data_IF_732997401390
#
_entry.id   IF_732997401390
#
_cell.length_a   1.000
_cell.length_b   1.000
_cell.length_c   1.000
_cell.angle_alpha   90.00
_cell.angle_beta   90.00
_cell.angle_gamma   90.00
#
_symmetry.space_group_name_H-M   'P 1'
#
loop_
_entity.id
_entity.type
_entity.pdbx_description
1 polymer ?
#
# COMPACT_ATOMS: atom_id res chain seq x y z
N UNK A 1 18.38 -4.88 -12.34
CA UNK A 1 17.12 -4.82 -12.30
C UNK A 1 16.63 -5.80 -10.99
N UNK A 2 15.65 -5.49 -10.41
CA UNK A 2 14.78 -7.03 -9.84
C UNK A 2 13.87 -7.49 -10.93
N UNK A 3 13.78 -8.65 -10.77
CA UNK A 3 13.26 -9.79 -11.86
C UNK A 3 12.01 -10.54 -11.26
N UNK A 4 10.71 -9.68 -11.58
CA UNK A 4 9.24 -9.77 -10.75
C UNK A 4 8.13 -10.37 -11.73
N UNK A 5 8.22 -11.66 -10.69
CA UNK A 5 6.61 -11.72 -11.09
C UNK A 5 5.12 -11.88 -10.55
N UNK A 6 4.47 -11.53 -10.56
CA UNK A 6 3.18 -11.04 -10.35
C UNK A 6 2.06 -12.65 -10.15
N UNK A 7 1.61 -12.77 -8.78
CA UNK A 7 -0.09 -13.72 -8.83
C UNK A 7 -0.94 -12.90 -8.42
N UNK A 8 -2.27 -12.91 -9.71
CA UNK A 8 -3.10 -12.14 -9.42
C UNK A 8 -3.07 -10.95 -10.31
N UNK A 9 -3.73 -10.71 -11.21
CA UNK A 9 -3.67 -9.95 -12.63
C UNK A 9 -4.75 -9.35 -12.62
N UNK A 10 -5.82 -8.78 -11.30
CA UNK A 10 -6.87 -7.80 -10.76
C UNK A 10 -6.58 -6.76 -10.53
N UNK A 11 -7.24 -5.82 -9.81
CA UNK A 11 -7.02 -4.30 -9.51
C UNK A 11 -5.41 -4.21 -8.82
N UNK A 12 -5.28 -5.06 -8.11
CA UNK A 12 -3.48 -4.68 -7.49
C UNK A 12 -2.66 -4.62 -8.46
N UNK A 13 -2.25 -6.23 -9.19
CA UNK A 13 -1.50 -6.87 -10.16
C UNK A 13 -1.55 -5.90 -11.13
N UNK A 14 -2.44 -5.39 -11.66
CA UNK A 14 -2.48 -4.39 -13.06
C UNK A 14 -1.82 -2.82 -12.37
N UNK A 15 -1.76 -2.80 -11.35
CA UNK A 15 -1.93 -0.80 -11.09
C UNK A 15 -0.21 -1.03 -10.37
N UNK A 16 0.35 -2.24 -9.67
CA UNK A 16 1.39 -2.51 -9.50
C UNK A 16 2.25 -2.93 -10.56
N UNK A 17 1.89 -3.31 -11.70
CA UNK A 17 2.41 -3.73 -13.22
C UNK A 17 3.04 -2.11 -13.80
N UNK A 18 2.25 -1.24 -13.73
CA UNK A 18 1.91 0.20 -13.88
C UNK A 18 2.87 0.92 -13.19
N UNK A 19 2.91 0.58 -11.94
CA UNK A 19 4.10 1.34 -11.38
C UNK A 19 5.70 0.76 -11.58
N UNK A 20 5.69 -0.99 -11.53
CA UNK A 20 6.90 -0.95 -12.48
C UNK A 20 7.07 -0.57 -13.37
N UNK A 21 6.36 -0.16 -14.67
CA UNK A 21 6.87 0.40 -15.64
C UNK A 21 7.18 1.41 -15.39
N UNK A 22 6.70 3.03 -14.60
CA UNK A 22 7.07 3.76 -14.27
C UNK A 22 8.80 4.00 -13.20
N UNK A 23 8.96 3.13 -12.66
CA UNK A 23 9.90 2.70 -11.95
C UNK A 23 11.09 2.09 -12.64
N UNK A 24 11.19 1.50 -14.12
CA UNK A 24 12.04 0.92 -14.73
C UNK A 24 12.08 -0.62 -14.11
N UNK A 25 11.21 -1.32 -12.96
CA UNK A 25 11.30 -2.46 -13.02
C UNK A 25 10.94 -3.42 -14.29
N UNK A 26 11.16 -4.71 -13.78
CA UNK A 26 11.13 -5.35 -15.02
C UNK A 26 10.08 -6.66 -14.14
N UNK A 27 8.68 -7.05 -14.69
CA UNK A 27 7.80 -7.60 -14.20
C UNK A 27 8.50 -9.52 -15.72
N UNK A 28 8.57 -10.36 -15.07
CA UNK A 28 8.99 -10.80 -16.30
C UNK A 28 7.46 -11.85 -16.42
N UNK A 29 6.89 -12.11 -15.54
CA UNK A 29 5.55 -13.43 -15.57
C UNK A 29 4.58 -12.63 -14.53
N UNK A 30 3.27 -13.03 -14.99
CA UNK A 30 2.00 -12.93 -14.73
C UNK A 30 1.39 -14.02 -14.33
N UNK A 31 1.09 -14.68 -13.17
CA UNK A 31 0.20 -15.84 -13.38
C UNK A 31 -1.27 -15.48 -13.01
N UNK A 32 -2.48 -15.73 -13.53
CA UNK A 32 -3.77 -14.97 -13.42
C UNK A 32 -4.69 -16.29 -13.85
N UNK A 33 -5.25 -17.24 -13.46
CA UNK A 33 -5.99 -18.55 -14.12
C UNK A 33 -7.78 -17.80 -14.63
N UNK A 34 -8.05 -16.57 -14.00
CA UNK A 34 -8.74 -15.86 -14.63
C UNK A 34 -8.68 -14.93 -15.61
N UNK A 35 -7.45 -14.52 -16.10
CA UNK A 35 -7.02 -13.65 -17.24
C UNK A 35 -7.61 -14.15 -18.69
N UNK A 36 -8.26 -13.25 -19.18
CA UNK A 36 -8.26 -13.51 -20.91
C UNK A 36 -7.70 -12.84 -21.19
N UNK A 37 -6.72 -12.76 -22.49
CA UNK A 37 -5.42 -11.89 -23.26
C UNK A 37 -6.50 -10.88 -24.04
N UNK A 38 -7.55 -11.37 -24.23
CA UNK A 38 -8.53 -10.20 -25.19
C UNK A 38 -9.12 -9.11 -24.37
N UNK A 39 -8.84 -9.23 -23.03
CA UNK A 39 -9.66 -8.13 -22.35
C UNK A 39 -8.15 -7.14 -22.19
N UNK A 40 -7.38 -7.07 -22.76
CA UNK A 40 -6.28 -6.14 -22.41
C UNK A 40 -6.00 -5.60 -24.61
N UNK A 41 -5.99 -3.74 -24.24
CA UNK A 41 -5.38 -3.55 -25.46
C UNK A 41 -4.03 -3.49 -25.31
N UNK A 42 -3.57 -4.80 -25.83
CA UNK A 42 -2.11 -5.02 -25.38
C UNK A 42 -1.68 -6.08 -26.63
N UNK A 43 -0.89 -6.16 -27.46
CA UNK A 43 -0.33 -7.26 -28.20
C UNK A 43 -0.70 -8.51 -27.21
N UNK A 44 -1.30 -9.11 -27.62
CA UNK A 44 -0.92 -10.56 -26.65
C UNK A 44 -0.73 -12.12 -27.44
N UNK A 45 0.17 -12.73 -27.60
CA UNK A 45 0.34 -14.10 -27.72
C UNK A 45 -0.53 -15.14 -27.08
N UNK A 46 -0.30 -16.49 -27.25
CA UNK A 46 -1.20 -17.27 -27.20
C UNK A 46 -0.69 -17.48 -25.07
N UNK A 47 0.66 -17.25 -24.81
CA UNK A 47 0.61 -17.83 -23.33
C UNK A 47 1.92 -15.91 -23.11
N UNK A 48 1.63 -14.96 -23.65
CA UNK A 48 2.36 -13.88 -23.16
C UNK A 48 1.54 -12.79 -23.71
N UNK A 49 2.10 -11.58 -22.88
CA UNK A 49 2.03 -9.95 -23.02
C UNK A 49 3.25 -9.37 -23.57
N UNK A 50 2.93 -8.78 -24.74
CA UNK A 50 3.72 -7.77 -25.11
C UNK A 50 3.72 -6.48 -24.58
N UNK A 51 4.44 -6.08 -24.05
CA UNK A 51 4.48 -4.50 -23.97
C UNK A 51 5.89 -3.68 -23.79
N UNK A 52 5.51 -2.99 -24.92
CA UNK A 52 6.89 -1.73 -25.10
C UNK A 52 8.25 -2.83 -25.54
N UNK A 53 7.94 -3.98 -26.33
CA UNK A 53 8.65 -4.84 -26.83
C UNK A 53 9.70 -5.48 -26.07
N UNK A 54 9.02 -5.64 -24.37
CA UNK A 54 9.20 -6.64 -23.24
C UNK A 54 8.11 -7.46 -23.64
N UNK A 55 8.75 -8.94 -23.42
CA UNK A 55 8.22 -9.91 -23.55
C UNK A 55 7.16 -10.77 -21.69
N UNK A 56 6.25 -11.02 -21.54
CA UNK A 56 6.19 -10.86 -20.70
C UNK A 56 5.00 -12.68 -20.30
N UNK A 57 5.37 -13.25 -19.43
CA UNK A 57 5.16 -15.00 -19.67
C UNK A 57 3.84 -15.04 -19.06
N UNK A 58 2.34 -15.66 -19.57
CA UNK A 58 1.48 -15.36 -18.96
C UNK A 58 1.02 -16.60 -18.40
N UNK A 59 0.82 -17.37 -17.35
CA UNK A 59 0.69 -18.37 -16.91
C UNK A 59 -1.10 -18.13 -16.29
N UNK A 60 -1.97 -20.12 -16.32
CA UNK A 60 -3.28 -19.70 -15.85
C UNK A 60 -3.41 -20.80 -14.38
N UNK A 61 -1.61 -20.93 -13.53
CA UNK A 61 -1.78 -21.99 -13.06
C UNK A 61 -2.47 -22.47 -11.19
N UNK A 62 -3.29 -22.89 -11.58
CA UNK A 62 -3.93 -22.46 -9.93
C UNK A 62 -3.55 -22.81 -8.85
N UNK A 63 -2.33 -24.00 -8.78
CA UNK A 63 -1.40 -24.22 -7.44
C UNK A 63 -0.49 -23.10 -7.59
N UNK A 64 -0.11 -21.98 -7.04
CA UNK A 64 0.82 -21.39 -6.74
C UNK A 64 2.10 -21.66 -6.95
N UNK A 65 2.32 -23.07 -6.30
CA UNK A 65 3.96 -23.79 -6.09
C UNK A 65 4.13 -24.17 -7.33
N UNK A 66 3.53 -24.66 -8.30
CA UNK A 66 3.58 -25.64 -9.48
C UNK A 66 3.46 -24.22 -10.63
N UNK A 67 3.69 -23.13 -10.32
CA UNK A 67 3.69 -22.16 -11.34
C UNK A 67 5.17 -22.06 -11.87
N UNK A 68 5.38 -22.21 -13.10
CA UNK A 68 7.11 -22.13 -13.29
C UNK A 68 7.45 -20.87 -13.26
N UNK A 69 8.22 -20.13 -12.40
CA UNK A 69 8.63 -19.01 -12.07
C UNK A 69 10.13 -18.70 -12.82
N UNK A 70 10.29 -19.29 -14.14
CA UNK A 70 11.88 -18.71 -15.02
C UNK A 70 12.29 -17.60 -15.13
N UNK A 71 13.08 -17.36 -14.23
CA UNK A 71 13.92 -16.16 -14.20
C UNK A 71 13.52 -15.21 -13.39
N UNK A 72 12.23 -15.06 -12.68
CA UNK A 72 12.06 -14.66 -11.40
C UNK A 72 12.52 -15.11 -10.38
N UNK A 73 12.99 -13.43 -9.65
CA UNK A 73 13.99 -13.69 -8.28
C UNK A 73 12.95 -13.29 -7.33
N UNK A 74 11.56 -12.36 -7.43
CA UNK A 74 10.99 -12.34 -6.46
C UNK A 74 9.32 -12.23 -6.85
N UNK A 75 8.40 -12.74 -6.10
CA UNK A 75 6.89 -12.62 -6.30
C UNK A 75 6.11 -11.13 -5.53
N UNK A 76 5.87 -10.46 -6.45
CA UNK A 76 4.79 -9.24 -5.86
C UNK A 76 3.96 -8.62 -6.81
N UNK A 77 3.17 -8.09 -6.51
CA UNK A 77 1.94 -8.97 -5.00
C UNK A 77 1.56 -10.04 -5.28
N UNK A 78 1.74 -10.63 -4.04
CA UNK A 78 1.22 -12.20 -4.66
C UNK A 78 0.14 -12.20 -2.74
N UNK A 79 -1.12 -12.73 -2.67
CA UNK A 79 -2.25 -12.72 -2.23
C UNK A 79 -2.22 -14.46 -2.18
N UNK A 80 -1.41 -15.07 -2.42
CA UNK A 80 -1.81 -16.81 -2.53
C UNK A 80 -0.56 -17.56 -2.15
N UNK A 81 0.49 -16.64 -2.14
CA UNK A 81 1.91 -17.47 -1.98
C UNK A 81 2.76 -17.40 -0.84
N UNK A 82 2.09 -17.72 0.35
CA UNK A 82 2.78 -18.10 1.68
C UNK A 82 3.86 -18.47 1.68
N UNK A 83 4.56 -19.66 0.92
CA UNK A 83 5.98 -20.47 0.46
C UNK A 83 6.87 -19.92 -0.65
N UNK A 84 7.87 -19.69 -0.78
CA UNK A 84 8.88 -19.18 -1.43
C UNK A 84 9.04 -20.19 -3.13
N UNK A 85 8.31 -21.66 -3.17
CA UNK A 85 8.69 -21.99 -3.94
C UNK A 85 9.82 -22.07 -4.47
N UNK A 86 9.94 -22.04 -6.26
CA UNK A 86 11.37 -21.87 -6.49
C UNK A 86 11.97 -20.28 -6.29
N UNK A 87 11.34 -19.07 -6.12
CA UNK A 87 11.63 -18.33 -6.12
C UNK A 87 12.64 -18.01 -4.63
N UNK A 88 13.55 -16.61 -4.40
CA UNK A 88 13.90 -15.85 -3.31
C UNK A 88 13.68 -15.45 -2.30
N UNK A 89 12.13 -14.62 -2.82
CA UNK A 89 11.53 -13.53 -2.19
C UNK A 89 10.03 -13.49 -2.46
N UNK A 90 9.30 -13.47 -1.35
CA UNK A 90 7.56 -13.22 -1.39
C UNK A 90 7.23 -12.05 -1.00
N UNK A 91 6.47 -11.38 -1.66
CA UNK A 91 6.04 -10.17 -0.82
C UNK A 91 4.20 -10.15 -0.66
N UNK A 92 3.62 -10.39 0.61
CA UNK A 92 2.21 -10.62 0.25
C UNK A 92 1.57 -9.27 0.80
N UNK A 93 0.47 -9.11 -0.67
CA UNK A 93 -0.37 -7.69 -0.53
C UNK A 93 -1.63 -8.12 0.18
N UNK A 94 -1.23 -8.63 1.64
CA UNK A 94 -1.89 -8.72 2.30
C UNK A 94 -1.79 -8.66 4.05
N UNK A 95 -2.07 -8.15 5.12
CA UNK A 95 -1.88 -8.52 6.50
C UNK A 95 -1.41 -10.05 6.60
N UNK A 96 0.05 -10.67 7.08
CA UNK A 96 0.20 -11.37 7.54
C UNK A 96 0.33 -12.09 8.98
N UNK A 97 -0.58 -12.54 9.57
CA UNK A 97 -0.35 -13.46 11.22
C UNK A 97 1.25 -13.87 11.56
N UNK A 98 1.91 -14.60 10.47
CA UNK A 98 2.89 -15.43 10.30
C UNK A 98 3.84 -14.60 9.83
N UNK A 99 3.87 -13.71 9.65
CA UNK A 99 5.23 -13.26 8.25
C UNK A 99 5.39 -11.40 9.03
N UNK A 100 6.81 -11.18 8.94
CA UNK A 100 6.61 -10.08 9.64
C UNK A 100 6.56 -8.53 8.34
N UNK A 101 5.58 -8.10 9.33
CA UNK A 101 4.78 -6.95 7.80
C UNK A 101 5.76 -5.81 8.39
N UNK A 102 5.82 -4.96 7.08
CA UNK A 102 6.34 -3.52 6.97
C UNK A 102 5.21 -2.84 6.05
N UNK A 103 5.61 -1.49 6.43
CA UNK A 103 5.16 -0.06 6.05
C UNK A 103 6.46 1.17 5.98
N UNK A 104 6.67 1.42 4.39
CA UNK A 104 7.04 2.14 4.23
C UNK A 104 7.02 3.65 5.00
N UNK A 105 8.42 4.10 5.26
CA UNK A 105 8.78 5.41 6.38
C UNK A 105 8.21 4.71 7.41
N UNK A 106 7.98 3.62 8.03
CA UNK A 106 7.78 3.56 9.34
C UNK A 106 8.77 2.43 10.05
N UNK A 107 9.24 1.61 9.30
CA UNK A 107 9.57 -0.16 10.22
C UNK A 107 10.52 -0.42 8.82
N UNK A 108 11.00 0.13 8.09
CA UNK A 108 12.08 -0.77 6.93
C UNK A 108 13.17 -0.84 7.41
N UNK A 109 13.42 -0.12 8.60
CA UNK A 109 15.03 -0.09 8.93
C UNK A 109 15.05 -1.89 9.48
N UNK A 110 14.29 -2.77 10.18
CA UNK A 110 14.43 -3.90 10.74
C UNK A 110 13.83 -4.75 9.69
N UNK A 111 14.04 -4.78 8.41
CA UNK A 111 14.19 -5.38 7.09
C UNK A 111 15.73 -6.12 7.47
N UNK A 112 15.16 -7.41 6.81
CA UNK A 112 16.80 -8.40 6.73
C UNK A 112 16.90 -8.97 5.24
N UNK A 113 17.70 -8.79 4.62
CA UNK A 113 17.77 -9.66 3.55
C UNK A 113 17.41 -11.43 3.64
N UNK A 114 17.49 -11.45 4.78
CA UNK A 114 17.51 -13.20 4.48
C UNK A 114 15.88 -13.38 5.19
N UNK A 115 15.19 -12.65 5.07
CA UNK A 115 14.04 -12.49 5.21
C UNK A 115 12.58 -13.21 4.38
N UNK A 116 12.24 -14.45 4.01
CA UNK A 116 12.11 -14.78 3.07
C UNK A 116 10.64 -14.47 2.36
N UNK A 117 9.54 -14.58 3.37
CA UNK A 117 8.34 -13.66 3.15
C UNK A 117 7.97 -12.79 3.76
N UNK A 118 7.96 -11.49 3.29
CA UNK A 118 6.89 -10.49 4.08
C UNK A 118 6.08 -10.36 3.46
N UNK A 119 5.13 -9.32 4.50
CA UNK A 119 3.57 -8.71 4.06
C UNK A 119 3.61 -7.03 3.93
N UNK A 120 3.32 -6.84 3.21
CA UNK A 120 2.91 -5.18 2.91
C UNK A 120 1.92 -4.70 3.65
N UNK A 121 1.29 -4.91 4.94
CA UNK A 121 0.38 -5.21 5.91
C UNK A 121 -1.06 -4.65 5.00
N UNK A 122 -1.75 -4.01 5.86
CA UNK A 122 -3.00 -3.83 4.97
C UNK A 122 -3.26 -1.73 4.13
N UNK A 123 -3.89 -1.90 3.03
CA UNK A 123 -3.90 -0.16 3.15
C UNK A 123 -4.32 0.31 4.24
N UNK A 124 -5.39 0.45 4.82
CA UNK A 124 -5.24 1.11 6.18
C UNK A 124 -4.41 1.29 6.96
N UNK A 125 -3.21 -0.30 6.83
CA UNK A 125 -2.61 0.11 7.91
C UNK A 125 -1.20 0.96 7.47
N UNK A 126 -1.14 1.08 5.93
CA UNK A 126 -0.14 1.45 6.01
C UNK A 126 -0.55 3.44 5.42
N UNK A 127 -1.48 3.35 5.30
CA UNK A 127 -2.49 5.27 5.81
C UNK A 127 -2.43 5.49 7.09
N UNK A 128 -2.57 4.92 8.20
CA UNK A 128 -2.23 5.16 9.57
C UNK A 128 -1.25 5.26 10.63
N UNK A 129 -0.28 3.84 9.66
CA UNK A 129 0.74 3.57 10.92
C UNK A 129 1.68 4.87 10.28
N UNK A 130 1.90 5.83 9.22
CA UNK A 130 2.82 6.73 9.69
C UNK A 130 2.48 7.86 10.37
N UNK A 131 1.19 8.09 11.21
CA UNK A 131 0.68 8.67 11.81
C UNK A 131 0.88 8.24 13.46
N UNK A 132 0.99 7.02 13.77
CA UNK A 132 1.13 6.43 15.09
C UNK A 132 2.04 5.55 15.18
N UNK A 133 2.57 6.35 16.31
CA UNK A 133 4.09 5.30 16.89
C UNK A 133 3.66 4.28 17.51
N UNK A 134 2.95 4.02 17.97
CA UNK A 134 2.04 3.21 19.24
C UNK A 134 1.06 2.54 18.72
N UNK A 135 1.19 0.93 19.04
CA UNK A 135 0.44 -0.20 19.46
C UNK A 135 -0.90 -0.16 20.00
N UNK A 136 -1.68 1.41 20.41
CA UNK A 136 -2.98 1.47 21.39
C UNK A 136 -3.92 1.57 20.19
N UNK A 137 -3.70 1.71 19.26
CA UNK A 137 -4.99 1.77 18.20
C UNK A 137 -5.88 0.62 17.81
N UNK A 138 -6.87 0.78 17.55
CA UNK A 138 -8.06 0.24 17.07
C UNK A 138 -9.50 0.88 16.59
N UNK A 139 -9.99 -0.04 15.63
CA UNK A 139 -11.54 0.99 15.10
C UNK A 139 -11.81 -0.33 14.03
N UNK A 140 -13.26 0.48 13.37
CA UNK A 140 -13.78 -0.35 12.80
C UNK A 140 -13.74 0.22 11.19
N UNK A 141 -14.40 -0.89 10.27
CA UNK A 141 -14.51 0.16 9.06
C UNK A 141 -15.89 0.24 8.56
N UNK A 142 -16.90 1.06 7.35
CA UNK A 142 -17.88 1.40 6.89
C UNK A 142 -17.54 1.33 5.18
N UNK A 143 -18.06 0.13 4.46
CA UNK A 143 -18.34 0.09 2.89
C UNK A 143 -19.31 0.88 2.93
N UNK A 144 -18.94 1.98 1.75
CA UNK A 144 -19.86 2.65 1.39
C UNK A 144 -19.47 2.39 -0.43
N UNK A 145 -21.02 2.35 -0.97
CA UNK A 145 -20.64 2.37 -2.88
C UNK A 145 -19.88 3.32 -3.24
N UNK A 146 -18.49 3.72 -2.98
CA UNK A 146 -17.54 4.38 -3.82
C UNK A 146 -16.93 3.22 -4.47
N UNK A 147 -16.47 3.46 -5.97
CA UNK A 147 -15.01 2.68 -6.66
C UNK A 147 -13.90 3.36 -6.46
N UNK A 148 -13.38 3.78 -5.60
CA UNK A 148 -12.13 4.08 -4.93
C UNK A 148 -12.28 5.15 -4.05
N UNK A 149 -11.00 5.52 -3.73
CA UNK A 149 -10.30 6.40 -2.26
C UNK A 149 -11.11 5.87 -1.18
N UNK A 150 -10.88 6.02 -0.19
CA UNK A 150 -10.89 5.86 1.76
C UNK A 150 -10.40 6.81 2.25
N UNK A 151 -11.34 7.18 3.23
CA UNK A 151 -11.16 7.98 4.60
C UNK A 151 -10.91 6.97 5.58
N UNK A 152 -10.02 8.01 6.64
CA UNK A 152 -9.84 7.33 7.91
C UNK A 152 -10.44 8.66 8.60
N UNK A 153 -11.13 8.17 9.34
CA UNK A 153 -11.20 9.46 11.01
C UNK A 153 -10.30 9.09 11.58
N UNK A 154 -9.51 9.30 11.79
CA UNK A 154 -8.66 9.18 13.32
C UNK A 154 -8.88 9.67 14.25
N UNK A 155 -9.96 9.21 15.33
CA UNK A 155 -9.84 10.10 16.40
C UNK A 155 -8.93 9.72 17.69
N UNK A 156 -7.39 10.84 18.35
CA UNK A 156 -6.72 10.14 19.10
C UNK A 156 -6.81 11.38 20.02
N UNK A 157 -6.11 10.97 21.14
CA UNK A 157 -6.05 11.72 22.74
C UNK A 157 -4.36 11.70 22.79
N UNK A 158 -4.29 13.04 22.93
CA UNK A 158 -2.57 13.29 22.96
C UNK A 158 -2.69 14.07 24.15
N UNK A 159 -1.66 13.45 24.85
CA UNK A 159 -1.09 14.03 26.24
C UNK A 159 -0.71 15.54 26.33
N UNK A 160 -0.40 16.40 27.51
CA UNK A 160 -0.89 17.56 27.69
C UNK A 160 0.45 18.78 26.12
N UNK A 161 -0.06 19.93 25.78
CA UNK A 161 0.81 20.63 25.61
C UNK A 161 0.59 21.03 23.59
N UNK A 162 -0.08 19.81 22.96
CA UNK A 162 -0.16 20.05 21.73
C UNK A 162 -1.64 20.68 21.52
N UNK A 163 -1.47 21.84 20.60
CA UNK A 163 -2.77 22.38 19.93
C UNK A 163 -2.73 22.41 18.33
N UNK A 164 -4.30 23.08 17.87
CA UNK A 164 -4.09 21.80 16.22
C UNK A 164 -3.21 22.83 15.65
N UNK A 165 -2.44 24.02 15.68
CA UNK A 165 -1.53 24.53 15.08
C UNK A 165 -0.47 23.46 14.71
N UNK A 166 0.09 23.42 15.75
CA UNK A 166 1.24 22.45 16.27
C UNK A 166 0.89 21.25 15.80
N UNK A 167 0.26 20.42 16.09
CA UNK A 167 0.18 19.47 15.01
C UNK A 167 -0.14 19.49 13.90
N UNK A 168 -0.91 20.46 13.04
CA UNK A 168 -0.60 20.86 11.72
C UNK A 168 0.91 21.13 11.20
N UNK A 169 1.71 21.68 11.70
CA UNK A 169 2.92 21.93 11.31
C UNK A 169 3.90 20.76 11.87
N UNK A 170 3.77 19.73 12.25
CA UNK A 170 4.58 18.59 12.31
C UNK A 170 3.94 17.87 11.34
N UNK A 171 3.16 17.55 10.90
CA UNK A 171 2.76 16.97 9.73
C UNK A 171 3.14 17.66 8.43
N UNK A 172 3.15 18.60 8.15
CA UNK A 172 3.80 19.56 7.21
C UNK A 172 5.26 19.37 6.81
N UNK A 173 5.46 19.42 7.95
CA UNK A 173 7.40 19.16 8.11
C UNK A 173 7.46 17.18 7.71
N UNK A 174 6.86 16.68 8.51
CA UNK A 174 7.19 15.16 7.97
C UNK A 174 6.56 15.12 6.79
N UNK A 175 5.79 15.47 6.06
CA UNK A 175 5.46 15.67 4.79
C UNK A 175 6.38 15.77 3.99
N UNK A 176 7.34 17.28 3.89
CA UNK A 176 7.93 17.87 3.28
C UNK A 176 9.13 17.37 3.37
N UNK A 177 9.38 16.53 4.69
CA UNK A 177 10.48 16.22 5.00
C UNK A 177 10.91 14.36 4.62
N UNK A 178 11.27 13.97 6.53
CA UNK A 178 11.45 12.46 6.11
C UNK A 178 10.19 11.48 5.57
N UNK A 179 9.02 11.74 5.71
CA UNK A 179 8.01 11.29 4.83
C UNK A 179 7.16 11.84 3.55
N UNK A 180 8.25 12.18 2.57
CA UNK A 180 8.48 13.16 1.70
C UNK A 180 7.58 11.79 0.86
N UNK A 181 6.93 11.87 -0.35
CA UNK A 181 6.24 10.88 -1.19
C UNK A 181 5.43 9.68 -0.41
N UNK A 182 5.14 9.46 0.97
CA UNK A 182 4.69 8.74 1.49
C UNK A 182 3.15 9.41 2.35
N UNK A 183 3.40 10.87 2.71
CA UNK A 183 2.84 11.40 3.41
C UNK A 183 2.82 13.16 2.13
N UNK A 184 1.27 12.91 1.95
CA UNK A 184 1.09 15.00 1.97
C UNK A 184 0.03 15.45 3.02
N UNK A 185 0.02 16.94 3.02
CA UNK A 185 -0.68 17.69 3.70
C UNK A 185 -1.49 18.89 2.75
N UNK A 186 -3.26 18.74 2.45
CA UNK A 186 -3.52 19.16 2.16
C UNK A 186 -4.82 20.12 3.55
N UNK A 187 -5.17 21.46 2.81
CA UNK A 187 -6.50 22.41 3.38
C UNK A 187 -7.53 22.28 2.62
N UNK A 188 -7.48 21.62 1.18
CA UNK A 188 -8.18 21.52 0.05
C UNK A 188 -9.13 20.82 0.50
N UNK A 189 -10.27 20.59 0.08
CA UNK A 189 -11.62 19.38 0.49
C UNK A 189 -11.86 18.77 -0.93
N UNK A 190 -10.98 19.29 -2.12
CA UNK A 190 -11.57 18.93 -3.89
C UNK A 190 -10.50 17.82 -4.35
N UNK A 191 -9.18 17.59 -3.54
CA UNK A 191 -8.04 16.64 -4.59
C UNK A 191 -8.38 15.38 -4.29
N UNK A 192 -10.02 14.89 -4.54
CA UNK A 192 -9.67 13.53 -4.43
C UNK A 192 -9.85 12.62 -5.49
N UNK A 193 -9.57 12.98 -7.00
CA UNK A 193 -9.55 12.78 -7.98
C UNK A 193 -7.83 12.76 -8.47
N UNK A 194 -7.24 12.95 -7.54
CA UNK A 194 -5.43 13.65 -7.68
C UNK A 194 -4.68 13.26 -6.96
N UNK A 195 -5.28 12.11 -6.50
CA UNK A 195 -4.71 11.30 -4.89
C UNK A 195 -3.41 10.27 -5.02
N UNK A 196 -1.89 10.78 -5.14
CA UNK A 196 -1.42 9.53 -5.44
C UNK A 196 -0.42 9.41 -4.04
N UNK A 197 -0.53 10.13 -2.98
CA UNK A 197 0.19 9.45 -1.59
C UNK A 197 -0.83 9.90 -0.95
N UNK A 198 -0.42 9.24 0.62
CA UNK A 198 -1.37 9.26 1.58
C UNK A 198 -1.62 10.71 1.64
N UNK A 199 -2.77 11.79 1.64
CA UNK A 199 -3.19 12.86 1.98
C UNK A 199 -4.19 13.27 3.69
N UNK A 200 -3.11 13.97 4.20
CA UNK A 200 -3.81 14.10 5.67
C UNK A 200 -4.52 15.75 5.73
N UNK A 201 -5.90 15.67 5.91
CA UNK A 201 -6.71 17.01 6.08
C UNK A 201 -6.71 16.58 7.99
N UNK A 202 -6.47 17.47 8.18
CA UNK A 202 -6.37 18.09 10.02
C UNK A 202 -7.85 18.68 10.18
N UNK A 203 -9.12 18.37 10.74
CA UNK A 203 -9.69 19.02 11.55
C UNK A 203 -9.88 18.90 12.82
N UNK A 204 -9.10 19.80 13.66
CA UNK A 204 -9.56 20.15 14.82
C UNK A 204 -10.87 20.82 15.17
N UNK A 205 -11.83 20.04 16.54
CA UNK A 205 -12.90 20.07 16.69
C UNK A 205 -12.44 21.82 17.47
N UNK A 206 -13.12 22.58 17.33
CA UNK A 206 -12.91 23.66 17.95
C UNK A 206 -14.10 23.78 19.61
N UNK A 207 -14.88 22.36 18.92
CA UNK A 207 -15.19 21.78 20.12
C UNK A 207 -15.19 20.44 21.14
N UNK A 208 -14.10 20.44 21.20
CA UNK A 208 -13.16 19.42 22.17
C UNK A 208 -13.65 19.87 23.57
N UNK A 209 -13.97 19.07 24.41
CA UNK A 209 -14.48 19.34 25.66
C UNK A 209 -12.90 19.30 26.38
N UNK A 210 -12.92 20.90 26.70
CA UNK A 210 -11.84 21.24 27.33
C UNK A 210 -12.25 20.87 29.16
N UNK A 211 -11.98 19.44 29.23
CA UNK A 211 -11.94 18.80 30.61
C UNK A 211 -10.76 19.51 31.52
N UNK A 212 -10.96 19.96 32.59
CA UNK A 212 -9.84 20.33 34.05
C UNK A 212 -8.55 19.73 33.50
N UNK A 213 -8.02 18.69 32.91
CA UNK A 213 -6.97 18.13 32.78
C UNK A 213 -6.40 17.75 30.96
N UNK A 214 -5.47 19.12 30.72
CA UNK A 214 -5.31 19.19 29.29
C UNK A 214 -5.40 17.97 28.73
N UNK A 215 -6.17 17.22 28.08
CA UNK A 215 -6.19 16.18 27.02
C UNK A 215 -6.88 16.63 25.56
N UNK A 216 -6.35 17.18 24.79
CA UNK A 216 -7.10 17.86 23.42
C UNK A 216 -7.12 16.20 22.30
N UNK A 217 -8.39 15.89 22.07
CA UNK A 217 -8.53 15.34 21.06
C UNK A 217 -8.32 16.06 19.53
N UNK A 218 -7.73 15.30 19.08
CA UNK A 218 -7.80 15.93 17.61
C UNK A 218 -8.32 14.85 16.41
N UNK A 219 -9.04 15.32 15.48
CA UNK A 219 -9.38 14.53 14.55
C UNK A 219 -8.71 14.19 13.26
N UNK A 220 -8.16 13.54 12.67
CA UNK A 220 -7.43 13.19 11.12
C UNK A 220 -8.32 12.83 9.96
N UNK A 221 -9.02 13.39 9.23
CA UNK A 221 -9.56 12.55 8.04
C UNK A 221 -7.33 12.65 7.21
N UNK A 222 -7.84 11.42 6.98
CA UNK A 222 -6.80 10.73 6.22
C UNK A 222 -7.46 9.71 5.11
N UNK A 223 -7.26 10.75 3.45
CA UNK A 223 -7.37 10.16 2.63
C UNK A 223 -6.33 9.36 1.73
N UNK A 224 -6.81 7.87 1.35
CA UNK A 224 -5.49 7.59 0.15
C UNK A 224 -6.41 6.90 -0.97
N UNK A 225 -5.96 6.37 -1.93
CA UNK A 225 -5.76 5.78 -2.94
C UNK A 225 -6.30 4.18 -2.62
N UNK A 226 -6.54 3.37 -2.81
CA UNK A 226 -6.87 1.85 -1.87
C UNK A 226 -6.19 1.38 -2.99
N UNK A 227 -5.41 1.89 -4.13
CA UNK A 227 -5.14 1.15 -5.37
C UNK A 227 -3.58 1.04 -6.09
#
# INVERSE_FOLDING_TARGET
>A
MSKIGTIGFGRIGRIFYHRCLLKNAEVLAINDPGLFPDQMEIESGEDCLMVNSTKITLTKERYPKKIPWAGVECVAPSPQLKKRGSVKKVFLSYPSTDDPMFVCGVNLDKYKSDMKVISNASRTTNCLAPLAKDRKLTGTDFRVPTVNVSVADLTVRIQSGANADGVKEKIMEAANGPMKSILGYTEDMHVYGKIETILIEIKTSENCPKTREEKCFVVYLVWWRLE
#
